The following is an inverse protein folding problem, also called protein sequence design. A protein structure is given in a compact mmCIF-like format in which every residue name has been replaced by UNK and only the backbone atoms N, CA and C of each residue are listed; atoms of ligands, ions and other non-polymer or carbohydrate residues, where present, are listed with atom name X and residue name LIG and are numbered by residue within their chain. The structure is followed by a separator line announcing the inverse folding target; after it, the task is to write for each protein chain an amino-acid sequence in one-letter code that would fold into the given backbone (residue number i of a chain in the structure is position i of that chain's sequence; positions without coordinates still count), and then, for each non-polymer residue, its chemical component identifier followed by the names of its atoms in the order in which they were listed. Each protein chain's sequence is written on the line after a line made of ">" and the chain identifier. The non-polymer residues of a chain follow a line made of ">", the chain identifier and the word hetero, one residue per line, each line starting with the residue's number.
data_IF_661708221702
#
_entry.id   IF_661708221702
#
_cell.length_a   1.000
_cell.length_b   1.000
_cell.length_c   1.000
_cell.angle_alpha   90.00
_cell.angle_beta   90.00
_cell.angle_gamma   90.00
#
_symmetry.space_group_name_H-M   'P 1'
#
loop_
_entity.id
_entity.type
_entity.pdbx_description
1 polymer ?
#
# COMPACT_ATOMS: atom_id res chain seq x y z
N UNK A 1 7.27 -68.30 19.10
CA UNK A 1 6.10 -68.09 19.42
C UNK A 1 5.60 -66.91 20.93
N UNK A 2 4.78 -66.28 19.84
CA UNK A 2 4.09 -65.10 21.06
C UNK A 2 5.09 -63.90 20.63
N UNK A 3 4.68 -62.74 20.26
CA UNK A 3 3.29 -62.05 19.81
C UNK A 3 3.12 -60.90 19.56
N UNK A 4 2.56 -60.58 18.40
CA UNK A 4 2.96 -58.76 18.19
C UNK A 4 1.93 -57.75 18.67
N UNK A 5 1.87 -57.26 19.27
CA UNK A 5 1.34 -55.94 19.18
C UNK A 5 1.29 -54.37 19.01
N UNK A 6 1.00 -54.31 17.86
CA UNK A 6 1.39 -52.61 17.21
C UNK A 6 0.52 -51.59 18.61
N UNK A 7 0.99 -50.43 18.73
CA UNK A 7 0.55 -49.12 18.71
C UNK A 7 1.02 -47.96 18.23
N UNK A 8 0.29 -47.77 17.90
CA UNK A 8 0.42 -46.44 16.75
C UNK A 8 0.21 -45.57 18.27
N UNK A 9 1.28 -44.38 18.29
CA UNK A 9 0.84 -43.25 18.94
C UNK A 9 0.95 -42.07 18.06
N UNK A 10 -0.99 -41.78 18.05
CA UNK A 10 -1.67 -40.38 17.60
C UNK A 10 -0.71 -39.08 18.05
N UNK A 11 -0.28 -38.60 17.25
CA UNK A 11 0.23 -36.76 17.13
C UNK A 11 -0.88 -36.35 17.86
N UNK A 12 -0.74 -34.85 18.47
CA UNK A 12 -1.34 -33.73 18.86
C UNK A 12 -0.63 -32.18 18.77
N UNK A 13 -0.79 -32.56 17.36
CA UNK A 13 -0.84 -31.05 17.07
C UNK A 13 -1.84 -29.72 17.21
N UNK A 14 -1.56 -29.14 18.01
CA UNK A 14 -2.26 -27.58 18.54
C UNK A 14 -2.42 -26.92 17.50
N UNK A 15 -3.52 -27.12 16.92
CA UNK A 15 -3.70 -25.92 15.61
C UNK A 15 -4.24 -24.51 16.66
N UNK A 16 -3.62 -23.48 16.73
CA UNK A 16 -3.77 -22.23 16.74
C UNK A 16 -4.92 -21.68 15.38
N UNK A 17 -5.99 -21.51 15.81
CA UNK A 17 -7.04 -20.94 14.66
C UNK A 17 -6.62 -19.42 15.19
N UNK A 18 -5.78 -18.67 14.18
CA UNK A 18 -6.52 -17.44 13.90
C UNK A 18 -6.87 -17.25 13.29
N UNK A 19 -8.56 -16.68 13.39
CA UNK A 19 -9.94 -16.11 13.05
C UNK A 19 -9.31 -14.80 12.47
N UNK A 20 -9.20 -14.79 11.21
CA UNK A 20 -8.65 -13.85 10.10
C UNK A 20 -10.57 -13.38 9.63
N UNK A 21 -10.72 -11.93 9.95
CA UNK A 21 -11.64 -11.27 9.41
C UNK A 21 -12.18 -11.62 7.74
N UNK A 22 -12.90 -12.71 7.11
CA UNK A 22 -13.00 -12.83 6.10
C UNK A 22 -14.28 -11.50 5.35
N UNK A 23 -13.19 -11.10 4.03
CA UNK A 23 -13.72 -10.70 3.06
C UNK A 23 -12.59 -10.38 1.88
N UNK A 24 -12.85 -12.05 1.17
CA UNK A 24 -11.65 -12.22 0.44
C UNK A 24 -13.09 -12.56 -0.82
N UNK A 25 -13.17 -11.40 -1.69
CA UNK A 25 -13.88 -11.66 -3.27
C UNK A 25 -12.31 -12.47 -4.13
N UNK A 26 -12.43 -13.38 -3.81
CA UNK A 26 -11.33 -14.15 -5.31
C UNK A 26 -11.48 -14.25 -6.08
N UNK A 27 -11.49 -13.59 -6.74
CA UNK A 27 -11.43 -12.98 -7.99
C UNK A 27 -10.07 -13.81 -8.62
N UNK A 28 -9.50 -15.19 -9.59
CA UNK A 28 -8.79 -15.51 -9.84
C UNK A 28 -7.57 -14.94 -10.41
N UNK A 29 -6.52 -14.72 -9.82
CA UNK A 29 -5.69 -13.87 -10.11
C UNK A 29 -4.94 -14.32 -11.56
N UNK A 30 -5.33 -14.05 -12.60
CA UNK A 30 -4.50 -14.74 -13.60
C UNK A 30 -3.53 -13.33 -13.94
N UNK A 31 -2.32 -14.07 -13.25
CA UNK A 31 -1.13 -12.79 -12.98
C UNK A 31 -0.48 -13.74 -11.71
N UNK A 32 1.13 -13.29 -11.70
CA UNK A 32 1.73 -13.07 -10.40
C UNK A 32 1.90 -11.81 -9.38
N UNK A 33 1.16 -11.02 -10.16
CA UNK A 33 0.85 -9.48 -9.19
C UNK A 33 -0.22 -9.72 -8.47
N UNK A 34 -0.32 -9.58 -7.42
CA UNK A 34 -1.42 -9.26 -6.40
C UNK A 34 -1.78 -8.22 -5.82
N UNK A 35 -2.46 -7.32 -5.71
CA UNK A 35 -2.87 -6.23 -4.93
C UNK A 35 -3.45 -6.43 -3.42
N UNK A 36 -3.17 -5.79 -2.58
CA UNK A 36 -3.20 -5.86 -0.93
C UNK A 36 -3.76 -4.12 -0.66
N UNK A 37 -4.75 -4.13 0.24
CA UNK A 37 -5.42 -3.26 0.87
C UNK A 37 -6.07 -3.81 2.30
N UNK A 38 -6.71 -2.59 3.28
CA UNK A 38 -6.93 -3.15 4.06
C UNK A 38 -8.53 -2.40 4.46
N UNK A 39 -9.24 -2.81 5.16
CA UNK A 39 -10.91 -2.72 5.15
C UNK A 39 -10.63 -2.39 6.91
N UNK A 40 -11.68 -0.97 7.51
CA UNK A 40 -11.90 -1.19 8.99
C UNK A 40 -13.77 -0.99 8.63
N UNK A 41 -13.99 -2.38 9.43
CA UNK A 41 -15.72 -1.96 9.17
C UNK A 41 -16.23 -2.18 10.70
N UNK A 42 -17.58 -1.66 10.71
CA UNK A 42 -18.51 -1.60 12.27
C UNK A 42 -19.29 -2.87 11.36
N UNK A 43 -19.78 -3.41 12.49
CA UNK A 43 -20.48 -4.73 12.70
C UNK A 43 -21.81 -4.65 12.58
N UNK A 44 -22.50 -4.61 11.55
CA UNK A 44 -24.08 -4.40 11.42
C UNK A 44 -25.05 -5.61 11.37
N UNK A 45 -25.56 -5.93 12.02
CA UNK A 45 -26.35 -7.60 12.24
C UNK A 45 -25.13 -8.56 12.09
N UNK A 46 -25.54 -8.98 10.74
CA UNK A 46 -24.57 -10.25 10.58
C UNK A 46 -23.32 -10.19 9.33
N UNK A 47 -23.54 -8.60 9.06
CA UNK A 47 -22.53 -8.26 8.16
C UNK A 47 -21.82 -7.09 8.70
N UNK A 48 -20.39 -7.24 8.23
CA UNK A 48 -19.58 -5.52 8.43
C UNK A 48 -19.86 -4.76 7.35
N UNK A 49 -20.28 -3.60 7.75
CA UNK A 49 -20.39 -2.36 6.92
C UNK A 49 -18.90 -1.41 6.95
N UNK A 50 -18.15 -1.61 5.63
CA UNK A 50 -16.72 -1.04 5.34
C UNK A 50 -16.97 0.68 6.10
N UNK A 51 -15.63 1.09 6.33
CA UNK A 51 -15.81 2.65 7.44
C UNK A 51 -14.61 3.32 6.64
N UNK A 52 -14.02 2.47 6.94
CA UNK A 52 -12.39 2.97 6.09
C UNK A 52 -11.71 1.92 4.80
N UNK A 53 -11.16 2.77 4.03
CA UNK A 53 -10.20 1.40 2.97
C UNK A 53 -8.33 1.78 3.51
N UNK A 54 -7.49 1.40 3.38
CA UNK A 54 -6.52 1.96 3.77
C UNK A 54 -5.36 1.02 2.65
N UNK A 55 -4.48 1.62 1.90
CA UNK A 55 -3.56 0.49 1.08
C UNK A 55 -2.43 1.80 0.86
N UNK A 56 -1.83 2.25 0.18
CA UNK A 56 -0.48 3.45 0.23
C UNK A 56 -0.98 4.60 0.78
N UNK A 57 -0.22 4.91 2.29
CA UNK A 57 0.04 6.26 2.69
C UNK A 57 -0.01 6.82 1.66
N UNK A 58 -0.55 8.36 2.47
CA UNK A 58 -0.96 9.87 1.64
C UNK A 58 -2.05 9.83 0.90
N UNK A 59 -2.60 8.56 0.24
CA UNK A 59 -3.25 8.71 -0.69
C UNK A 59 -4.60 9.50 -0.56
N UNK A 60 -5.67 8.73 0.39
CA UNK A 60 -6.32 9.48 0.87
C UNK A 60 -6.55 10.86 1.67
N UNK A 61 -5.18 11.37 2.51
CA UNK A 61 -5.24 12.04 3.23
C UNK A 61 -4.43 13.69 2.43
N UNK A 62 -4.05 13.52 1.32
CA UNK A 62 -3.98 14.58 0.32
C UNK A 62 -4.87 14.74 -0.58
N UNK A 63 -5.16 14.19 -1.23
CA UNK A 63 -5.76 13.99 -2.52
C UNK A 63 -7.31 14.00 -2.67
N UNK A 64 -8.13 13.61 -1.54
CA UNK A 64 -9.59 13.80 -1.27
C UNK A 64 -9.64 14.80 0.04
N UNK A 65 -10.79 15.85 -0.33
CA UNK A 65 -11.02 16.60 -0.09
C UNK A 65 -12.29 16.28 1.28
N UNK A 66 -12.55 16.93 2.33
CA UNK A 66 -13.21 16.26 3.50
C UNK A 66 -14.51 17.45 3.06
N UNK A 67 -14.87 18.36 2.41
CA UNK A 67 -15.57 19.54 2.46
C UNK A 67 -16.50 19.08 1.36
N UNK A 68 -16.71 17.98 0.55
CA UNK A 68 -17.18 17.45 -0.80
C UNK A 68 -17.62 15.52 -0.64
N UNK A 69 -17.21 15.18 1.04
CA UNK A 69 -17.35 13.65 0.72
C UNK A 69 -16.50 12.91 0.74
N UNK A 70 -15.43 13.84 -0.59
CA UNK A 70 -14.66 12.59 -1.11
C UNK A 70 -13.95 11.99 -0.47
N UNK A 71 -13.09 12.01 0.93
CA UNK A 71 -12.87 11.24 1.58
C UNK A 71 -13.66 10.37 1.91
N UNK A 72 -14.89 10.32 2.24
CA UNK A 72 -15.90 9.18 2.98
C UNK A 72 -15.72 8.09 1.47
N UNK A 73 -15.96 8.90 0.37
CA UNK A 73 -16.41 8.22 -0.86
C UNK A 73 -15.01 7.37 -0.56
N UNK A 74 -13.71 7.62 -0.93
CA UNK A 74 -12.69 6.70 -1.47
C UNK A 74 -12.62 5.65 -0.03
N UNK A 75 -13.04 6.14 1.12
CA UNK A 75 -12.76 5.18 2.22
C UNK A 75 -13.37 3.88 2.29
N UNK A 76 -14.93 4.60 1.58
CA UNK A 76 -16.23 3.41 1.84
C UNK A 76 -16.20 2.33 0.28
N UNK A 77 -15.44 3.27 -0.93
CA UNK A 77 -15.49 2.03 -2.19
C UNK A 77 -14.59 1.11 -1.70
N UNK A 78 -14.79 0.12 -2.97
CA UNK A 78 -13.70 -0.90 -3.48
C UNK A 78 -12.57 -0.26 -4.67
N UNK A 79 -11.23 -0.67 -4.62
CA UNK A 79 -10.37 -0.29 -5.38
C UNK A 79 -10.70 -0.63 -6.68
N UNK A 80 -11.72 -1.33 -7.19
CA UNK A 80 -12.45 -1.03 -8.21
C UNK A 80 -12.82 0.02 -9.21
N UNK A 81 -13.20 0.71 -8.13
CA UNK A 81 -14.01 2.00 -8.13
C UNK A 81 -12.79 3.25 -8.51
N UNK A 82 -11.79 2.77 -8.02
CA UNK A 82 -10.74 4.27 -8.10
C UNK A 82 -10.67 4.92 -9.25
N UNK A 83 -10.30 4.31 -10.49
CA UNK A 83 -10.52 4.71 -11.97
C UNK A 83 -11.52 5.68 -12.35
N UNK A 84 -12.98 5.67 -11.57
CA UNK A 84 -13.71 6.86 -11.49
C UNK A 84 -13.69 7.57 -10.75
N UNK A 85 -13.27 7.34 -9.52
CA UNK A 85 -13.51 8.17 -8.32
C UNK A 85 -12.22 8.92 -7.63
N UNK A 86 -11.11 8.42 -6.85
CA UNK A 86 -9.80 8.83 -6.84
C UNK A 86 -9.29 9.16 -8.11
N UNK A 87 -8.81 8.61 -8.69
CA UNK A 87 -8.12 9.06 -10.19
C UNK A 87 -8.84 10.30 -10.28
N UNK A 88 -9.69 11.08 -10.15
CA UNK A 88 -10.24 12.59 -10.30
C UNK A 88 -9.49 13.46 -9.22
N UNK A 89 -10.04 12.97 -7.67
CA UNK A 89 -9.48 13.80 -6.87
C UNK A 89 -7.91 13.84 -7.13
N UNK A 90 -6.99 12.64 -7.22
CA UNK A 90 -5.68 13.05 -7.89
C UNK A 90 -5.45 13.83 -8.76
N UNK A 91 -5.83 13.85 -10.05
CA UNK A 91 -5.73 14.57 -11.02
C UNK A 91 -6.26 16.12 -10.84
N UNK A 92 -7.48 15.94 -9.92
CA UNK A 92 -7.68 17.50 -9.82
C UNK A 92 -6.37 18.18 -8.86
N UNK A 93 -6.42 17.43 -7.54
CA UNK A 93 -5.52 18.05 -6.25
C UNK A 93 -4.32 18.06 -7.13
N UNK A 94 -3.44 17.43 -8.27
CA UNK A 94 -2.22 17.46 -9.00
C UNK A 94 -2.24 18.93 -9.89
N UNK A 95 -3.30 19.19 -10.61
CA UNK A 95 -2.93 20.32 -10.96
C UNK A 95 -3.76 21.51 -11.03
N UNK A 96 -4.62 21.75 -9.67
CA UNK A 96 -5.21 22.59 -9.47
C UNK A 96 -4.32 23.35 -8.16
N UNK A 97 -4.08 22.21 -7.00
CA UNK A 97 -3.52 22.56 -6.00
C UNK A 97 -2.26 22.52 -6.00
N UNK A 98 -1.69 21.70 -6.39
CA UNK A 98 -0.15 21.44 -5.81
C UNK A 98 0.66 22.28 -7.36
N UNK A 99 0.16 22.35 -8.32
CA UNK A 99 0.05 23.17 -9.57
C UNK A 99 0.89 22.29 -10.50
N UNK A 100 1.12 21.10 -10.49
CA UNK A 100 1.85 20.30 -11.04
C UNK A 100 1.52 20.32 -12.50
N UNK A 101 1.92 19.27 -13.45
CA UNK A 101 2.16 19.34 -15.16
C UNK A 101 0.75 18.12 -15.08
N UNK A 102 0.48 18.40 -16.13
CA UNK A 102 -0.54 17.16 -16.53
C UNK A 102 0.31 15.94 -17.03
N UNK A 103 1.71 15.87 -17.72
CA UNK A 103 2.77 15.11 -17.38
C UNK A 103 2.57 14.57 -15.72
N UNK A 104 3.00 14.89 -15.45
CA UNK A 104 3.40 14.60 -13.87
C UNK A 104 1.97 14.30 -13.14
N UNK A 105 1.03 14.89 -13.28
CA UNK A 105 -0.18 14.04 -12.87
C UNK A 105 -0.79 12.85 -13.58
N UNK A 106 -0.61 12.61 -14.60
CA UNK A 106 -0.90 11.59 -14.96
C UNK A 106 0.18 10.35 -14.51
N UNK A 107 1.25 10.56 -14.55
CA UNK A 107 2.15 9.68 -14.03
C UNK A 107 1.66 9.03 -12.30
N UNK A 108 1.42 10.04 -11.41
CA UNK A 108 1.23 10.15 -9.97
C UNK A 108 -0.41 9.14 -10.16
N UNK A 109 -1.45 9.18 -11.52
CA UNK A 109 -2.79 8.55 -11.71
C UNK A 109 -2.18 7.11 -11.62
N UNK A 110 -1.01 6.94 -12.86
CA UNK A 110 -0.63 5.82 -13.27
C UNK A 110 -0.26 4.63 -11.64
N UNK A 111 0.48 5.43 -11.24
CA UNK A 111 0.97 4.66 -9.88
C UNK A 111 0.28 4.35 -8.36
N UNK A 112 -0.63 5.51 -8.11
CA UNK A 112 -1.74 5.62 -6.84
C UNK A 112 -2.95 4.85 -7.22
N UNK A 113 -3.03 4.49 -8.39
CA UNK A 113 -4.50 3.85 -8.99
C UNK A 113 -4.46 2.78 -9.78
N UNK A 114 -4.92 1.66 -9.11
CA UNK A 114 -5.61 1.99 -8.22
C UNK A 114 -4.87 1.43 -6.77
N UNK A 115 -6.32 2.06 -5.81
CA UNK A 115 -5.44 2.30 -4.44
C UNK A 115 -4.70 0.79 -3.60
N UNK A 116 -3.99 0.49 -4.18
CA UNK A 116 -3.81 -1.28 -3.90
C UNK A 116 -2.28 -1.01 -3.52
N UNK A 117 -1.47 -1.38 -2.47
CA UNK A 117 0.36 -2.25 -2.59
C UNK A 117 0.42 -3.14 -3.59
N UNK A 118 0.89 -2.99 -4.56
CA UNK A 118 1.15 -3.82 -5.43
C UNK A 118 2.68 -4.81 -4.95
N UNK A 119 2.77 -6.61 -5.57
CA UNK A 119 3.54 -7.44 -5.13
C UNK A 119 3.63 -8.48 -6.07
N UNK A 120 4.69 -8.22 -7.54
CA UNK A 120 4.96 -9.36 -8.29
C UNK A 120 5.25 -10.91 -7.59
N UNK A 121 4.95 -11.70 -7.31
CA UNK A 121 5.27 -12.95 -6.70
C UNK A 121 6.16 -13.95 -7.83
N UNK A 122 6.63 -12.90 -9.03
CA UNK A 122 7.40 -13.78 -10.19
C UNK A 122 9.02 -13.37 -9.85
N UNK A 123 8.61 -12.11 -9.49
CA UNK A 123 9.96 -11.40 -9.05
C UNK A 123 10.67 -11.93 -7.94
N UNK A 124 12.02 -11.97 -7.94
CA UNK A 124 12.78 -11.92 -6.56
C UNK A 124 13.99 -10.83 -6.40
N UNK A 125 13.72 -10.84 -4.79
CA UNK A 125 14.84 -9.26 -4.74
C UNK A 125 13.84 -8.75 -3.44
N UNK A 126 14.48 -7.70 -2.73
CA UNK A 126 14.14 -6.94 -2.02
C UNK A 126 12.56 -6.67 -2.14
N UNK A 127 11.70 -6.10 -0.86
CA UNK A 127 10.60 -5.55 -1.33
C UNK A 127 10.82 -3.61 -0.98
N UNK A 128 10.34 -3.37 -1.98
CA UNK A 128 10.33 -1.58 -1.92
C UNK A 128 8.90 -1.18 -2.40
N UNK A 129 8.80 0.41 -1.49
CA UNK A 129 7.39 0.60 -1.57
C UNK A 129 7.50 1.32 -2.81
N UNK A 130 6.54 1.25 -3.80
CA UNK A 130 5.96 1.69 -5.35
C UNK A 130 7.21 0.63 -6.31
N UNK A 131 7.86 0.09 -5.65
CA UNK A 131 8.74 -0.60 -6.66
C UNK A 131 8.20 -1.39 -8.29
N UNK A 132 6.94 -2.03 -7.56
CA UNK A 132 6.61 -2.48 -9.09
C UNK A 132 5.43 -1.70 -9.94
N UNK A 133 5.44 -0.51 -9.36
CA UNK A 133 4.53 0.40 -10.07
C UNK A 133 5.46 1.17 -11.10
N UNK A 134 6.80 1.42 -10.44
CA UNK A 134 7.77 2.43 -10.54
C UNK A 134 8.61 1.46 -11.91
N UNK A 135 8.39 0.08 -12.07
CA UNK A 135 9.40 -0.56 -12.52
C UNK A 135 11.21 -1.29 -12.12
N UNK A 136 10.87 -0.79 -10.47
CA UNK A 136 12.18 -0.68 -10.08
C UNK A 136 12.98 0.74 -9.69
N UNK A 137 12.29 1.71 -9.70
CA UNK A 137 12.99 2.93 -9.50
C UNK A 137 12.94 3.72 -8.28
N UNK A 138 12.08 2.88 -7.43
CA UNK A 138 11.92 2.92 -5.86
C UNK A 138 12.74 2.23 -5.17
N UNK A 139 13.52 1.16 -6.13
CA UNK A 139 14.32 -0.17 -5.17
C UNK A 139 13.72 -1.51 -6.06
N UNK A 140 13.32 -2.31 -5.73
CA UNK A 140 13.16 -3.26 -5.75
C UNK A 140 11.99 -3.56 -7.17
N UNK A 141 11.87 -4.22 -7.87
CA UNK A 141 10.70 -4.72 -8.88
C UNK A 141 9.45 -5.75 -8.33
N UNK A 142 10.16 -6.65 -7.01
CA UNK A 142 8.93 -7.31 -6.06
C UNK A 142 8.00 -6.32 -5.82
N UNK A 143 7.98 -4.93 -5.65
CA UNK A 143 7.14 -4.03 -4.95
C UNK A 143 6.60 -4.37 -3.73
N UNK A 144 5.45 -4.07 -2.44
CA UNK A 144 5.46 -4.36 -1.05
C UNK A 144 6.17 -3.04 -0.70
N UNK A 145 6.69 -3.56 0.17
CA UNK A 145 7.30 -2.48 1.29
C UNK A 145 8.38 -3.02 1.85
N UNK A 146 9.12 -2.49 2.39
CA UNK A 146 10.70 -3.09 3.21
C UNK A 146 9.90 -2.47 4.26
N UNK A 147 10.89 -2.84 5.68
CA UNK A 147 10.68 -2.21 7.02
C UNK A 147 11.24 -0.96 7.38
N UNK A 148 12.21 -0.68 5.89
CA UNK A 148 12.96 0.32 5.84
C UNK A 148 12.71 1.74 4.96
N UNK A 149 11.65 1.67 4.54
CA UNK A 149 11.06 1.92 3.55
C UNK A 149 10.23 3.28 4.17
N UNK A 150 11.17 4.48 3.96
CA UNK A 150 10.45 5.78 4.27
C UNK A 150 8.91 6.41 3.53
N UNK A 151 8.11 5.29 3.69
CA UNK A 151 6.73 4.94 2.83
C UNK A 151 6.31 6.89 2.97
N UNK A 152 6.15 7.00 3.80
CA UNK A 152 5.52 8.60 4.07
C UNK A 152 6.09 9.72 2.82
N UNK A 153 7.54 9.74 3.31
CA UNK A 153 8.84 10.70 2.23
C UNK A 153 8.70 10.05 0.72
N UNK A 154 8.63 9.28 0.64
CA UNK A 154 8.90 8.85 -0.67
C UNK A 154 7.20 9.30 -1.51
N UNK A 155 6.22 9.13 -0.89
CA UNK A 155 4.78 8.96 -1.08
C UNK A 155 4.95 10.98 -1.63
N UNK A 156 5.22 11.62 -0.45
CA UNK A 156 5.51 12.80 -0.47
C UNK A 156 6.07 13.59 -1.40
N UNK A 157 7.37 12.68 -1.56
CA UNK A 157 8.41 13.67 -2.71
C UNK A 157 7.89 12.91 -4.24
N UNK A 158 6.63 11.93 -4.29
CA UNK A 158 6.33 11.66 -5.55
C UNK A 158 5.09 13.19 -6.04
N UNK A 159 4.42 13.66 -5.09
CA UNK A 159 2.74 14.71 -4.75
C UNK A 159 3.85 16.05 -5.04
N UNK A 160 5.23 15.96 -4.31
CA UNK A 160 5.28 17.79 -4.28
C UNK A 160 7.04 17.76 -4.30
N UNK A 161 7.42 16.38 -4.63
CA UNK A 161 9.01 16.43 -5.01
C UNK A 161 9.25 16.24 -6.47
N UNK A 162 10.74 16.42 -6.83
CA UNK A 162 11.17 15.64 -7.70
C UNK A 162 11.12 14.45 -8.47
N UNK A 163 10.57 13.25 -7.18
CA UNK A 163 10.77 12.08 -7.62
C UNK A 163 10.42 11.71 -9.20
N UNK A 164 9.11 11.79 -9.65
CA UNK A 164 9.19 11.62 -11.08
C UNK A 164 9.56 12.23 -12.19
N UNK A 165 10.51 13.29 -11.90
CA UNK A 165 11.03 13.63 -12.43
C UNK A 165 12.35 12.88 -12.81
N UNK A 166 12.99 13.05 -11.51
CA UNK A 166 14.30 12.08 -11.10
C UNK A 166 14.40 10.48 -11.81
N UNK A 167 13.12 9.93 -11.90
CA UNK A 167 13.04 9.19 -12.26
C UNK A 167 12.90 8.70 -13.89
N UNK A 168 12.90 10.12 -14.53
CA UNK A 168 12.70 10.07 -15.95
C UNK A 168 11.17 9.73 -15.86
N UNK A 169 9.95 9.68 -15.14
CA UNK A 169 8.54 9.46 -15.68
C UNK A 169 7.46 10.88 -16.01
N UNK A 170 8.44 11.61 -16.15
CA UNK A 170 7.60 13.08 -16.97
C UNK A 170 8.83 13.91 -16.89
N UNK A 171 8.60 14.85 -17.73
CA UNK A 171 9.72 16.19 -17.98
C UNK A 171 9.09 16.99 -16.63
N UNK A 172 10.44 17.62 -16.26
CA UNK A 172 10.52 18.61 -14.73
C UNK A 172 9.71 19.39 -15.03
N UNK A 173 8.87 20.25 -14.04
CA UNK A 173 7.76 20.91 -14.61
C UNK A 173 8.15 22.40 -13.48
N UNK A 174 9.63 22.32 -12.95
CA UNK A 174 9.83 23.13 -11.92
C UNK A 174 9.16 23.66 -10.78
N UNK A 175 8.02 22.82 -10.54
CA UNK A 175 6.81 22.98 -9.92
C UNK A 175 6.84 22.39 -8.56
N UNK A 176 7.91 21.84 -7.95
CA UNK A 176 8.51 21.01 -6.48
C UNK A 176 8.18 22.09 -5.52
N UNK A 177 8.06 21.39 -4.27
CA UNK A 177 7.77 22.17 -2.74
C UNK A 177 8.45 21.22 -2.60
N UNK A 178 10.05 21.68 -2.08
CA UNK A 178 10.94 21.31 -1.22
C UNK A 178 10.43 20.62 0.40
N UNK A 179 9.88 21.77 0.81
CA UNK A 179 9.23 21.87 1.89
C UNK A 179 8.46 21.15 2.61
N UNK A 180 7.52 20.37 1.61
CA UNK A 180 6.37 19.07 2.18
C UNK A 180 6.71 17.89 1.67
N UNK A 181 8.30 17.62 0.83
CA UNK A 181 8.51 15.80 0.81
C UNK A 181 9.16 15.25 1.96
N UNK A 182 8.67 15.37 2.98
CA UNK A 182 8.89 14.96 4.44
C UNK A 182 7.69 15.28 5.32
N UNK A 183 7.58 13.82 6.53
CA UNK A 183 6.85 13.90 7.71
C UNK A 183 7.94 14.20 8.54
N UNK A 184 9.35 14.30 8.56
CA UNK A 184 10.66 14.94 9.44
C UNK A 184 10.58 13.54 10.45
N UNK A 185 10.13 12.20 10.05
CA UNK A 185 10.46 11.31 10.96
C UNK A 185 11.17 10.06 10.17
N UNK A 186 12.30 9.56 10.29
CA UNK A 186 12.62 8.45 9.21
C UNK A 186 12.64 7.16 9.79
N UNK A 187 13.58 6.70 9.50
CA UNK A 187 13.98 5.32 10.18
C UNK A 187 14.69 5.13 10.75
N UNK A 188 15.53 6.32 11.84
CA UNK A 188 16.73 6.51 12.40
C UNK A 188 15.72 6.08 13.99
N UNK A 189 14.35 6.88 13.90
CA UNK A 189 14.12 6.27 15.78
C UNK A 189 13.43 5.69 15.56
N UNK A 190 13.11 4.03 14.80
CA UNK A 190 13.04 2.80 14.76
C UNK A 190 14.11 1.81 14.57
N UNK A 191 13.37 1.20 16.26
CA UNK A 191 14.83 0.02 16.52
C UNK A 191 14.35 -1.02 15.95
N UNK A 192 14.65 -1.09 14.48
CA UNK A 192 14.39 -2.71 13.96
C UNK A 192 15.18 -3.53 14.45
N UNK A 193 15.11 -4.62 14.90
CA UNK A 193 15.53 -6.05 15.11
C UNK A 193 15.66 -6.89 13.61
N UNK A 194 16.93 -8.07 13.53
CA UNK A 194 16.63 -8.65 12.48
C UNK A 194 15.85 -9.88 12.94
N UNK A 195 15.43 -9.86 13.33
CA UNK A 195 14.47 -11.46 13.77
C UNK A 195 12.99 -10.93 14.31
N UNK A 196 12.22 -11.57 14.00
CA UNK A 196 10.60 -11.27 13.79
C UNK A 196 10.07 -11.31 15.62
N UNK A 197 9.48 -10.60 16.13
CA UNK A 197 9.17 -9.44 15.43
C UNK A 197 10.07 -8.20 15.41
N UNK A 198 10.37 -8.05 13.79
CA UNK A 198 11.14 -7.12 13.45
C UNK A 198 11.00 -5.79 13.95
N UNK A 199 10.45 -5.30 15.12
CA UNK A 199 10.26 -4.18 15.97
C UNK A 199 11.05 -4.10 17.27
N UNK A 200 11.93 -3.61 17.70
CA UNK A 200 12.47 -4.01 19.01
C UNK A 200 11.92 -2.62 20.02
N UNK A 201 12.29 -3.32 21.34
CA UNK A 201 11.69 -2.51 22.36
C UNK A 201 11.24 -0.82 22.13
N UNK A 202 10.92 -0.20 22.72
CA UNK A 202 10.60 1.32 22.66
C UNK A 202 11.62 2.10 23.38
N UNK A 203 12.15 2.58 22.81
CA UNK A 203 13.29 3.29 23.32
C UNK A 203 12.76 5.27 23.55
#
# INVERSE_FOLDING_TARGET
>A
MKSIRNLAFLSLAAVLGLAGCAGSNTTPVTGNVIGLWATTGVKSGNVYAQRDRLANPVVNEVFATVANDRHKINDEAEPDQDFHELKNDINTFMTQVAGRSQATANVVTSVLVPDTMKADLSQSGPASYLGHETGGATGGTFGGRALTDDVVDISLGIVFGNTVSALGLAPDDGKEIPTLTSDNVDASGKHFISTFPYLGAPQ
#
